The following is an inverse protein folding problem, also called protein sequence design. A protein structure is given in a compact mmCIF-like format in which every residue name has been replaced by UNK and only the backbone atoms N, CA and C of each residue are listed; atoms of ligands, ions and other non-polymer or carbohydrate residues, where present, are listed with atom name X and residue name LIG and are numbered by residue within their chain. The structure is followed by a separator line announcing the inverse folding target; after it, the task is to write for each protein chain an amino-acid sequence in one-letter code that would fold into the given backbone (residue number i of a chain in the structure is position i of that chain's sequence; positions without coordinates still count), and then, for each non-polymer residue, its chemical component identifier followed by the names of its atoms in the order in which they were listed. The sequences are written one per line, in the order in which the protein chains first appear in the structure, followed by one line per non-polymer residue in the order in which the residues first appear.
data_IF_414427069749
#
_entry.id   IF_414427069749
#
_cell.length_a   1.000
_cell.length_b   1.000
_cell.length_c   1.000
_cell.angle_alpha   90.00
_cell.angle_beta   90.00
_cell.angle_gamma   90.00
#
_symmetry.space_group_name_H-M   'P 1'
#
loop_
_entity.id
_entity.type
_entity.pdbx_description
1 polymer ?
#
# COMPACT_ATOMS: atom_id res chain seq x y z
N UNK A 1 14.22 9.09 2.20
CA UNK A 1 12.98 8.73 3.36
C UNK A 1 11.54 8.63 1.90
N UNK A 2 11.07 7.13 2.19
CA UNK A 2 9.66 6.58 1.42
C UNK A 2 8.86 5.70 2.43
N UNK A 3 7.52 6.17 2.28
CA UNK A 3 6.65 5.39 2.89
C UNK A 3 7.00 3.86 2.91
N UNK A 4 7.49 3.34 1.53
CA UNK A 4 7.70 2.42 1.18
C UNK A 4 8.58 1.40 2.19
N UNK A 5 9.79 2.39 2.83
CA UNK A 5 10.85 2.13 3.42
C UNK A 5 10.35 2.14 5.07
N UNK A 6 9.69 2.35 5.40
CA UNK A 6 9.30 2.41 6.86
C UNK A 6 7.76 1.58 7.32
N UNK A 7 6.92 1.36 6.43
CA UNK A 7 5.77 0.47 6.47
C UNK A 7 6.06 -0.96 6.86
N UNK A 8 5.83 -1.85 7.59
CA UNK A 8 6.09 -3.04 7.99
C UNK A 8 6.78 -2.92 9.15
N UNK A 9 7.66 -1.67 9.61
CA UNK A 9 8.44 -1.85 10.68
C UNK A 9 7.90 -1.90 12.14
N UNK A 10 8.14 -1.71 13.17
CA UNK A 10 7.65 -1.97 14.66
C UNK A 10 7.08 -0.58 14.58
N UNK A 11 6.17 0.06 15.10
CA UNK A 11 6.09 1.82 15.46
C UNK A 11 6.73 2.02 16.49
N UNK A 12 7.33 1.27 17.45
CA UNK A 12 8.29 1.91 18.88
C UNK A 12 9.64 2.04 17.47
N UNK A 13 9.72 1.51 16.71
CA UNK A 13 10.86 1.49 16.71
C UNK A 13 11.29 3.04 15.41
N UNK A 14 10.34 3.16 15.23
CA UNK A 14 10.29 4.36 13.97
C UNK A 14 11.06 5.73 14.91
N UNK A 15 11.20 6.40 13.87
CA UNK A 15 11.62 7.56 14.48
C UNK A 15 10.76 8.69 14.46
N UNK A 16 10.28 9.64 15.10
CA UNK A 16 9.57 10.86 15.12
C UNK A 16 9.61 11.74 13.49
N UNK A 17 11.47 11.93 13.27
CA UNK A 17 11.26 12.28 11.54
C UNK A 17 10.20 11.11 10.62
N UNK A 18 10.68 10.07 11.29
CA UNK A 18 10.04 8.72 9.91
C UNK A 18 8.00 8.82 10.21
N UNK A 19 7.58 8.95 11.73
CA UNK A 19 6.02 8.81 11.92
C UNK A 19 5.59 10.10 11.53
N UNK A 20 6.17 10.97 11.52
CA UNK A 20 5.60 12.73 10.95
C UNK A 20 5.64 12.67 9.14
N UNK A 21 6.78 11.95 8.54
CA UNK A 21 6.45 11.80 6.94
C UNK A 21 5.55 11.11 7.25
N UNK A 22 5.27 9.54 7.75
CA UNK A 22 4.12 8.87 7.04
C UNK A 22 2.98 9.28 7.22
N UNK A 23 2.52 10.29 7.79
CA UNK A 23 1.56 11.16 8.39
C UNK A 23 1.26 12.55 7.18
N UNK A 24 2.11 12.88 6.75
CA UNK A 24 2.16 14.10 5.94
C UNK A 24 2.00 13.59 4.61
N UNK A 25 2.90 12.33 3.75
CA UNK A 25 2.58 11.86 2.51
C UNK A 25 1.48 11.38 2.21
N UNK A 26 0.78 11.86 1.57
CA UNK A 26 -1.12 11.92 0.44
C UNK A 26 -0.51 10.46 -0.23
N UNK A 27 -1.79 9.66 -0.34
CA UNK A 27 -1.99 8.43 -0.98
C UNK A 27 -2.58 9.05 -2.58
N UNK A 28 -2.44 8.65 -3.69
CA UNK A 28 -2.69 9.42 -4.82
C UNK A 28 -3.58 8.55 -5.27
N UNK A 29 -2.88 7.35 -5.07
CA UNK A 29 -4.24 6.40 -6.16
C UNK A 29 -4.52 4.97 -5.08
N UNK A 30 -5.39 4.13 -4.97
CA UNK A 30 -5.61 2.43 -4.48
C UNK A 30 -6.54 2.11 -5.18
N UNK A 31 -5.77 0.38 -4.72
CA UNK A 31 -6.76 -0.36 -5.90
C UNK A 31 -6.87 -1.61 -4.79
N UNK A 32 -7.59 -2.05 -5.34
CA UNK A 32 -7.99 -3.30 -4.46
C UNK A 32 -8.07 -4.45 -5.25
N UNK A 33 -7.18 -5.72 -5.42
CA UNK A 33 -7.19 -6.74 -6.06
C UNK A 33 -7.36 -8.25 -4.83
N UNK A 34 -8.39 -8.55 -5.57
CA UNK A 34 -8.81 -10.27 -5.64
C UNK A 34 -8.76 -10.99 -6.09
N UNK A 35 -8.63 -12.41 -5.06
CA UNK A 35 -8.50 -13.97 -6.42
C UNK A 35 -8.75 -14.90 -5.20
N UNK A 36 -9.65 -15.53 -5.12
CA UNK A 36 -10.66 -16.17 -4.69
C UNK A 36 -10.33 -16.18 -2.58
N UNK A 37 -9.74 -16.63 -2.06
CA UNK A 37 -9.29 -15.85 -0.71
C UNK A 37 -8.61 -14.41 -0.49
N UNK A 38 -8.07 -14.23 -1.06
CA UNK A 38 -6.73 -13.10 -1.23
C UNK A 38 -7.78 -11.90 -1.99
N UNK A 39 -7.20 -11.04 -0.49
CA UNK A 39 -7.75 -9.86 -0.88
C UNK A 39 -6.59 -8.49 -0.44
N UNK A 40 -5.60 -8.41 -1.15
CA UNK A 40 -5.16 -7.08 -1.02
C UNK A 40 -5.71 -5.13 -1.55
N UNK A 41 -5.31 -4.77 -0.74
CA UNK A 41 -5.22 -3.04 -0.93
C UNK A 41 -3.72 -2.42 -1.38
N UNK A 42 -3.94 -2.00 -2.56
CA UNK A 42 -2.60 -1.29 -2.88
C UNK A 42 -3.00 0.27 -2.95
N UNK A 43 -1.89 1.13 -2.13
CA UNK A 43 -1.84 1.95 -2.06
C UNK A 43 -0.52 2.90 -2.89
N UNK A 44 -0.78 3.88 -3.54
CA UNK A 44 0.40 4.49 -4.42
C UNK A 44 0.63 6.03 -3.97
N UNK A 45 1.46 6.50 -3.36
CA UNK A 45 1.75 7.81 -2.30
C UNK A 45 2.49 8.72 -3.25
N UNK A 46 2.30 9.55 -2.79
CA UNK A 46 2.77 11.17 -3.73
C UNK A 46 4.55 11.00 -3.88
N UNK A 47 4.95 10.27 -2.84
CA UNK A 47 6.34 10.45 -3.05
C UNK A 47 7.15 8.88 -4.30
N UNK A 48 5.90 8.19 -4.75
CA UNK A 48 6.51 6.97 -5.78
C UNK A 48 6.36 5.98 -4.81
N UNK A 49 6.26 5.97 -3.76
CA UNK A 49 6.24 4.74 -2.60
C UNK A 49 4.68 4.04 -3.20
N UNK A 50 4.82 2.40 -3.08
CA UNK A 50 3.51 1.58 -2.85
C UNK A 50 3.57 0.42 -1.86
N UNK A 51 2.72 0.51 -0.97
CA UNK A 51 2.16 0.00 -0.17
C UNK A 51 0.91 -1.35 -0.48
N UNK A 52 1.34 -2.88 0.02
CA UNK A 52 0.37 -3.78 0.26
C UNK A 52 -0.45 -3.79 1.66
N UNK A 53 -1.54 -3.97 1.98
CA UNK A 53 -2.56 -4.08 2.65
C UNK A 53 -2.87 -5.51 2.40
N UNK A 54 -2.93 -6.70 3.51
CA UNK A 54 -3.36 -7.95 3.67
C UNK A 54 -4.80 -7.48 3.97
N UNK A 55 -5.76 -7.80 3.44
CA UNK A 55 -7.36 -7.42 4.04
C UNK A 55 -7.77 -8.91 5.56
N UNK A 56 -7.16 -9.86 5.07
CA UNK A 56 -7.18 -10.84 6.01
C UNK A 56 -6.20 -10.70 7.55
N UNK A 57 -5.29 -10.19 7.64
CA UNK A 57 -4.09 -9.87 8.69
C UNK A 57 -4.16 -8.81 8.60
N UNK A 58 -4.41 -7.62 8.48
CA UNK A 58 -3.92 -6.06 8.36
C UNK A 58 -2.76 -5.79 8.18
N UNK A 59 -1.69 -6.61 7.99
CA UNK A 59 -0.09 -6.67 7.64
C UNK A 59 -0.04 -5.71 6.55
N UNK A 60 0.42 -4.55 6.67
CA UNK A 60 1.12 -3.30 5.30
C UNK A 60 2.70 -3.77 5.03
N UNK A 61 2.62 -3.75 4.26
CA UNK A 61 4.09 -3.86 3.93
C UNK A 61 4.61 -3.20 2.69
N UNK A 62 6.00 -2.67 2.30
CA UNK A 62 5.88 -2.24 0.99
C UNK A 62 6.19 -2.84 -0.02
N UNK A 63 5.90 -2.50 -1.13
CA UNK A 63 5.45 -2.96 -2.65
C UNK A 63 6.06 -2.39 -3.95
N UNK A 64 5.65 -2.76 -4.95
CA UNK A 64 6.33 -2.30 -6.09
C UNK A 64 5.09 -2.21 -7.27
N UNK A 65 5.04 -1.30 -8.36
CA UNK A 65 4.10 -1.45 -9.60
C UNK A 65 4.43 -2.76 -10.21
N UNK A 66 5.36 -3.63 -10.11
CA UNK A 66 5.87 -4.64 -10.89
C UNK A 66 4.85 -6.05 -10.08
N UNK A 67 5.07 -5.79 -8.97
CA UNK A 67 4.11 -6.90 -7.97
C UNK A 67 2.57 -6.64 -8.57
N UNK A 68 2.17 -5.70 -8.59
CA UNK A 68 0.41 -5.13 -8.98
C UNK A 68 0.41 -5.57 -10.48
N UNK A 69 1.61 -5.12 -11.35
CA UNK A 69 1.29 -5.99 -12.60
C UNK A 69 1.29 -7.61 -12.78
N UNK A 70 2.13 -7.91 -11.55
CA UNK A 70 2.43 -9.60 -11.26
C UNK A 70 1.11 -10.10 -10.99
N UNK A 71 0.30 -9.89 -10.15
CA UNK A 71 -1.47 -10.21 -10.08
C UNK A 71 -2.16 -10.05 -10.69
N UNK A 72 -1.66 -8.78 -11.74
CA UNK A 72 -3.25 -8.77 -12.98
C UNK A 72 -2.76 -9.78 -13.69
N UNK A 73 -1.52 -9.89 -14.19
CA UNK A 73 -0.84 -11.20 -15.07
C UNK A 73 -1.65 -12.87 -14.58
N UNK A 74 -1.75 -12.50 -12.92
CA UNK A 74 -2.02 -13.96 -12.94
C UNK A 74 -3.56 -14.24 -12.45
N UNK A 75 -4.17 -13.28 -12.74
CA UNK A 75 -5.76 -13.51 -12.59
C UNK A 75 -6.46 -12.19 -11.72
N UNK A 76 -5.84 -11.71 -11.02
CA UNK A 76 -6.44 -10.59 -9.62
C UNK A 76 -7.76 -9.93 -10.05
N UNK A 77 -9.04 -10.07 -9.71
CA UNK A 77 -9.54 -8.97 -10.00
C UNK A 77 -9.06 -7.66 -9.54
N UNK A 78 -9.37 -6.42 -10.21
CA UNK A 78 -8.50 -5.20 -9.85
C UNK A 78 -10.42 -3.99 -9.66
N UNK A 79 -10.04 -3.42 -8.50
CA UNK A 79 -11.18 -2.48 -8.75
C UNK A 79 -10.58 -1.14 -8.46
N UNK A 80 -10.81 -0.29 -8.72
CA UNK A 80 -10.39 1.31 -8.41
C UNK A 80 -10.62 1.83 -7.74
N UNK A 81 -10.32 2.41 -6.51
CA UNK A 81 -10.54 2.44 -5.09
C UNK A 81 -10.09 4.07 -4.70
N UNK A 82 -8.97 4.42 -5.25
CA UNK A 82 -8.95 5.73 -5.47
C UNK A 82 -9.86 6.91 -4.64
N UNK A 83 -10.92 7.65 -4.73
CA UNK A 83 -11.88 7.48 -4.44
C UNK A 83 -12.29 7.69 -2.77
N UNK A 84 -12.02 6.31 -2.38
CA UNK A 84 -11.66 5.85 -0.95
C UNK A 84 -10.66 6.34 -0.12
N UNK A 85 -9.52 6.61 -0.91
CA UNK A 85 -8.99 7.30 -0.16
C UNK A 85 -7.83 8.38 -0.41
N UNK A 86 -8.73 9.29 -1.15
CA UNK A 86 -7.85 10.45 -1.85
C UNK A 86 -9.30 11.39 -1.42
N UNK A 87 -9.32 12.56 -1.16
CA UNK A 87 -10.05 14.23 -0.96
C UNK A 87 -9.83 15.15 -1.81
#
# INVERSE_FOLDING_TARGET
MKVSEIVGRNVETLTKEEREYILSVEIKEAYNYSKGDDFFTFCIFEDGSVTKTDAVTDDEVGSSLEEMEQLESDGYEIEDVTDEYTF
#
